data_IF_536247004087
#
_entry.id   IF_536247004087
#
_cell.length_a   1.000
_cell.length_b   1.000
_cell.length_c   1.000
_cell.angle_alpha   90.00
_cell.angle_beta   90.00
_cell.angle_gamma   90.00
#
_symmetry.space_group_name_H-M   'P 1'
#
loop_
_entity.id
_entity.type
_entity.pdbx_description
1 polymer ?
#
# COMPACT_ATOMS: atom_id res chain seq x y z
N UNK A 1 -0.58 -6.44 -17.71
CA UNK A 1 -1.09 -6.18 -18.83
C UNK A 1 -0.61 -5.38 -19.86
N UNK A 2 -0.25 -4.15 -19.67
CA UNK A 2 0.45 -2.98 -20.47
C UNK A 2 1.73 -3.53 -20.91
N UNK A 3 2.57 -4.66 -19.92
CA UNK A 3 3.68 -5.41 -20.57
C UNK A 3 3.43 -6.45 -21.07
N UNK A 4 2.50 -6.88 -21.00
CA UNK A 4 1.88 -8.40 -21.51
C UNK A 4 1.74 -8.13 -23.45
N UNK A 5 0.70 -7.20 -23.34
CA UNK A 5 0.65 -6.55 -24.71
C UNK A 5 1.26 -5.98 -25.43
N UNK A 6 2.88 -5.48 -24.69
CA UNK A 6 3.65 -5.32 -25.48
C UNK A 6 4.75 -6.47 -26.41
N UNK A 7 4.41 -7.30 -25.83
CA UNK A 7 5.42 -8.48 -25.77
C UNK A 7 4.63 -9.68 -27.05
N UNK A 8 3.55 -9.81 -26.15
CA UNK A 8 2.32 -10.89 -27.27
C UNK A 8 1.42 -9.91 -28.18
N UNK A 9 1.33 -8.71 -27.93
CA UNK A 9 0.54 -7.99 -28.54
C UNK A 9 -0.98 -8.38 -28.71
N UNK A 10 -1.32 -9.11 -27.81
CA UNK A 10 -2.41 -9.77 -27.11
C UNK A 10 -2.69 -9.60 -25.41
N UNK A 11 -3.16 -9.57 -24.77
CA UNK A 11 -3.81 -10.14 -23.63
C UNK A 11 -4.35 -11.40 -23.11
N UNK A 12 -4.22 -11.87 -22.53
CA UNK A 12 -4.41 -13.30 -22.06
C UNK A 12 -5.90 -13.04 -21.30
N UNK A 13 -6.84 -14.15 -21.81
CA UNK A 13 -8.34 -13.85 -21.47
C UNK A 13 -8.65 -14.32 -20.05
N UNK A 14 -7.72 -15.65 -19.37
CA UNK A 14 -7.45 -15.80 -18.34
C UNK A 14 -7.36 -14.62 -16.78
N UNK A 15 -6.95 -13.25 -17.62
CA UNK A 15 -6.74 -12.44 -16.67
C UNK A 15 -8.06 -11.66 -16.34
N UNK A 16 -8.18 -11.46 -15.25
CA UNK A 16 -9.51 -10.92 -13.97
C UNK A 16 -10.57 -9.82 -14.79
N UNK A 17 -9.56 -8.43 -15.66
CA UNK A 17 -9.68 -7.82 -16.07
C UNK A 17 -9.34 -7.34 -17.57
N UNK A 18 -9.01 -8.56 -18.19
CA UNK A 18 -8.63 -8.91 -19.72
C UNK A 18 -9.83 -8.04 -20.21
N UNK A 19 -11.07 -8.69 -20.28
CA UNK A 19 -12.29 -8.12 -21.15
C UNK A 19 -12.46 -6.22 -21.18
N UNK A 20 -11.84 -5.32 -19.89
CA UNK A 20 -11.77 -4.03 -19.69
C UNK A 20 -10.61 -3.71 -20.29
N UNK A 21 -9.64 -3.99 -20.18
CA UNK A 21 -8.25 -3.23 -19.81
C UNK A 21 -7.43 -3.53 -21.39
N UNK A 22 -8.37 -4.97 -22.01
CA UNK A 22 -7.52 -5.28 -23.12
C UNK A 22 -8.00 -4.60 -24.36
N UNK A 23 -7.05 -4.26 -25.36
CA UNK A 23 -7.34 -3.65 -26.54
C UNK A 23 -7.88 -5.22 -27.15
N UNK A 24 -7.29 -6.20 -27.03
CA UNK A 24 -7.51 -7.31 -28.21
C UNK A 24 -7.05 -8.69 -27.25
N UNK A 25 -7.34 -9.83 -27.05
CA UNK A 25 -7.46 -11.24 -26.60
C UNK A 25 -6.95 -11.80 -27.06
N UNK A 26 -6.09 -12.50 -26.64
CA UNK A 26 -5.14 -13.53 -27.79
C UNK A 26 -6.20 -14.75 -28.17
N UNK A 27 -5.64 -15.05 -28.38
CA UNK A 27 -6.74 -16.80 -29.89
C UNK A 27 -6.09 -17.65 -28.77
N UNK A 28 -6.82 -19.01 -29.13
CA UNK A 28 -6.50 -19.87 -28.55
C UNK A 28 -5.36 -20.56 -28.38
N UNK A 29 -4.67 -20.54 -30.13
CA UNK A 29 -3.68 -20.81 -30.53
C UNK A 29 -2.47 -20.11 -30.09
N UNK A 30 -2.06 -18.90 -29.43
CA UNK A 30 -1.68 -17.81 -29.70
C UNK A 30 -1.20 -18.03 -27.73
N UNK A 31 -2.44 -18.53 -26.91
CA UNK A 31 -2.24 -18.47 -25.80
C UNK A 31 -0.83 -19.16 -25.14
N UNK A 32 -0.71 -20.30 -25.52
CA UNK A 32 0.62 -21.58 -25.15
C UNK A 32 1.67 -20.24 -25.11
N UNK A 33 2.11 -19.66 -26.31
CA UNK A 33 3.18 -19.59 -26.85
C UNK A 33 3.49 -17.59 -25.89
N UNK A 34 2.44 -17.37 -25.68
CA UNK A 34 2.28 -15.91 -25.34
C UNK A 34 2.44 -15.89 -23.17
N UNK A 35 2.11 -17.62 -23.12
CA UNK A 35 2.18 -18.07 -21.40
C UNK A 35 3.62 -18.12 -21.15
N UNK A 36 4.16 -19.07 -22.31
CA UNK A 36 5.91 -19.61 -22.07
C UNK A 36 6.80 -18.14 -22.31
N UNK A 37 6.11 -17.19 -23.29
CA UNK A 37 7.14 -16.31 -23.00
C UNK A 37 7.10 -15.18 -22.01
N UNK A 38 5.56 -15.32 -21.15
CA UNK A 38 5.90 -14.08 -20.23
C UNK A 38 6.34 -14.90 -18.82
N UNK A 39 6.46 -16.16 -19.02
CA UNK A 39 7.07 -17.19 -17.70
C UNK A 39 8.93 -16.95 -18.17
N UNK A 40 9.26 -16.96 -19.76
CA UNK A 40 10.57 -17.13 -19.70
C UNK A 40 11.30 -15.86 -19.83
N UNK A 41 10.49 -14.94 -20.24
CA UNK A 41 11.50 -12.99 -19.70
C UNK A 41 10.73 -12.56 -18.58
N UNK A 42 10.21 -13.11 -17.70
CA UNK A 42 9.76 -12.64 -16.64
C UNK A 42 9.04 -11.18 -16.23
N UNK A 43 7.72 -11.40 -17.10
CA UNK A 43 7.45 -10.64 -17.11
C UNK A 43 6.57 -9.81 -15.80
N UNK A 44 6.04 -10.85 -15.41
CA UNK A 44 5.37 -11.07 -14.12
C UNK A 44 6.08 -10.38 -12.50
N UNK A 45 7.53 -10.57 -12.70
CA UNK A 45 8.47 -9.49 -11.82
C UNK A 45 8.44 -8.62 -12.28
N UNK A 46 8.44 -8.35 -13.48
CA UNK A 46 8.55 -6.60 -13.62
C UNK A 46 7.60 -6.07 -13.26
N UNK A 47 6.29 -6.80 -13.62
CA UNK A 47 4.76 -6.22 -13.07
C UNK A 47 4.78 -5.88 -11.93
N UNK A 48 4.92 -7.19 -11.14
CA UNK A 48 5.24 -6.87 -9.73
C UNK A 48 6.05 -5.43 -8.70
N UNK A 49 7.13 -5.54 -9.26
CA UNK A 49 8.04 -4.40 -9.22
C UNK A 49 7.65 -2.74 -9.30
N UNK A 50 6.76 -2.64 -10.46
CA UNK A 50 5.76 -1.45 -10.64
C UNK A 50 5.10 -1.75 -9.96
N UNK A 51 4.23 -2.16 -9.54
CA UNK A 51 2.61 -2.81 -8.80
C UNK A 51 2.91 -1.48 -7.51
N UNK A 52 2.26 -1.44 -7.16
CA UNK A 52 2.27 -0.18 -5.86
C UNK A 52 0.96 -1.23 -5.09
N UNK A 53 1.11 -1.56 -3.83
CA UNK A 53 -0.44 -1.46 -3.38
C UNK A 53 -1.26 -0.78 -3.98
N UNK A 54 -2.60 -0.75 -3.40
CA UNK A 54 -3.65 0.03 -3.28
C UNK A 54 -3.76 0.42 -2.36
N UNK A 55 -3.77 2.19 -1.87
CA UNK A 55 -4.10 2.69 -1.33
C UNK A 55 -5.44 2.56 0.13
N UNK A 56 -6.55 2.07 -0.95
CA UNK A 56 -8.10 1.85 -0.79
C UNK A 56 -8.26 0.65 -0.90
N UNK A 57 -8.03 -0.41 0.10
CA UNK A 57 -8.36 -2.02 -0.31
C UNK A 57 -9.27 -2.49 0.72
N UNK A 58 -10.28 -2.82 -0.09
CA UNK A 58 -11.69 -3.83 1.01
C UNK A 58 -11.00 -5.12 0.86
N UNK A 59 -10.80 -6.09 2.24
CA UNK A 59 -10.70 -7.21 2.30
C UNK A 59 -11.48 -8.20 3.06
N UNK A 60 -12.01 -9.14 2.23
CA UNK A 60 -13.25 -9.94 2.86
C UNK A 60 -12.46 -11.00 3.21
N UNK A 61 -12.70 -11.55 4.49
CA UNK A 61 -12.26 -12.73 5.35
C UNK A 61 -13.50 -14.07 4.52
N UNK A 62 -13.24 -15.06 3.88
CA UNK A 62 -14.33 -15.43 4.10
C UNK A 62 -14.28 -17.01 4.78
N UNK A 63 -15.11 -17.66 5.61
CA UNK A 63 -14.94 -19.04 6.06
C UNK A 63 -16.22 -19.59 5.82
N UNK A 64 -15.90 -21.03 5.61
CA UNK A 64 -16.78 -21.91 5.48
C UNK A 64 -17.56 -22.38 6.58
N UNK A 65 -19.27 -21.76 6.63
CA UNK A 65 -19.95 -22.34 7.36
C UNK A 65 -20.39 -23.57 7.79
N UNK A 66 -20.52 -24.60 6.54
CA UNK A 66 -21.21 -25.24 6.34
C UNK A 66 -20.97 -25.71 4.76
N UNK A 67 -21.41 -27.28 5.14
CA UNK A 67 -21.19 -28.17 3.79
C UNK A 67 -23.18 -29.10 3.57
N UNK A 68 -23.31 -28.78 3.43
CA UNK A 68 -24.69 -29.68 3.03
C UNK A 68 -24.96 -30.51 1.96
N UNK A 69 -24.92 -31.97 2.20
CA UNK A 69 -25.24 -32.90 1.03
C UNK A 69 -26.90 -32.34 0.51
N UNK A 70 -26.54 -31.75 -0.67
CA UNK A 70 -28.17 -31.88 -1.05
C UNK A 70 -28.68 -33.85 -2.00
N UNK A 71 -29.61 -33.53 -1.38
CA UNK A 71 -29.95 -35.75 -1.17
C UNK A 71 -30.42 -35.25 -2.98
N UNK A 72 -30.21 -35.66 -4.23
CA UNK A 72 -30.21 -35.13 -6.00
C UNK A 72 -31.06 -36.11 -5.99
N UNK A 73 -32.54 -36.29 -6.58
CA UNK A 73 -33.70 -37.17 -6.84
C UNK A 73 -33.08 -37.83 -8.01
N UNK A 74 -32.25 -37.63 -9.24
CA UNK A 74 -31.46 -38.09 -10.25
C UNK A 74 -29.84 -38.14 -10.39
N UNK A 75 -29.15 -39.08 -10.34
CA UNK A 75 -27.79 -39.61 -10.71
C UNK A 75 -26.96 -38.17 -11.91
N UNK A 76 -27.92 -38.00 -12.89
CA UNK A 76 -27.35 -37.25 -13.95
C UNK A 76 -27.13 -35.63 -13.52
N UNK A 77 -27.70 -35.03 -12.97
CA UNK A 77 -27.75 -33.47 -12.46
C UNK A 77 -27.16 -33.39 -11.52
N UNK A 78 -25.96 -32.95 -11.55
CA UNK A 78 -25.08 -32.20 -10.45
C UNK A 78 -25.01 -30.89 -10.35
N UNK A 79 -26.55 -30.22 -9.01
CA UNK A 79 -26.66 -29.31 -8.39
C UNK A 79 -26.03 -28.45 -7.12
N UNK A 80 -25.30 -27.86 -7.24
CA UNK A 80 -24.78 -27.30 -6.41
C UNK A 80 -24.91 -25.87 -6.38
N UNK A 81 -25.27 -25.18 -4.73
CA UNK A 81 -25.73 -24.40 -3.98
C UNK A 81 -24.87 -23.41 -3.15
N UNK A 82 -24.99 -22.19 -3.59
CA UNK A 82 -23.75 -21.46 -2.70
C UNK A 82 -24.71 -20.53 -2.12
N UNK A 83 -24.96 -20.11 -0.92
CA UNK A 83 -25.29 -19.19 0.63
C UNK A 83 -23.98 -17.93 0.52
N UNK A 84 -24.25 -17.11 0.33
CA UNK A 84 -22.74 -16.23 0.56
C UNK A 84 -23.83 -15.31 1.61
N UNK A 85 -22.90 -15.09 3.06
CA UNK A 85 -23.46 -14.58 4.13
C UNK A 85 -22.46 -13.66 4.66
N UNK A 86 -22.90 -12.14 5.25
CA UNK A 86 -21.86 -11.69 6.51
C UNK A 86 -22.63 -12.11 7.47
N UNK A 87 -21.40 -12.83 7.96
CA UNK A 87 -21.57 -13.01 9.44
C UNK A 87 -21.87 -12.39 10.68
N UNK A 88 -21.53 -10.68 10.71
CA UNK A 88 -21.65 -10.11 10.86
C UNK A 88 -21.75 -8.30 10.15
N UNK A 89 -22.31 -7.20 10.60
CA UNK A 89 -22.47 -6.23 10.43
C UNK A 89 -21.40 -5.28 10.55
N UNK A 90 -20.52 -5.53 11.47
CA UNK A 90 -19.24 -4.50 11.73
C UNK A 90 -18.09 -4.89 10.61
N UNK A 91 -17.23 -3.78 10.22
CA UNK A 91 -16.61 -3.76 9.37
C UNK A 91 -15.48 -2.95 10.24
N UNK A 92 -13.91 -3.88 10.32
CA UNK A 92 -13.19 -3.28 10.50
C UNK A 92 -12.07 -2.54 9.36
N UNK A 93 -11.83 -1.20 10.26
CA UNK A 93 -11.31 -0.49 9.10
C UNK A 93 -9.96 -0.32 9.98
N UNK A 94 -8.90 -0.50 8.67
CA UNK A 94 -7.22 -0.14 9.14
C UNK A 94 -7.16 1.25 8.38
N UNK A 95 -6.57 1.85 8.96
CA UNK A 95 -6.26 3.51 8.60
C UNK A 95 -4.62 3.60 8.83
N UNK A 96 -3.46 4.15 7.79
CA UNK A 96 -2.20 4.11 8.25
C UNK A 96 -2.34 5.78 8.85
N UNK A 97 -2.07 5.72 9.69
CA UNK A 97 -1.56 7.06 10.66
C UNK A 97 0.03 7.19 10.86
N UNK A 98 0.12 8.35 10.14
CA UNK A 98 1.93 9.06 10.17
C UNK A 98 2.07 9.19 11.90
N UNK A 99 3.18 8.57 12.63
CA UNK A 99 3.43 8.66 13.92
C UNK A 99 3.67 10.44 14.10
N UNK A 100 4.12 10.59 13.68
CA UNK A 100 4.99 12.24 13.64
C UNK A 100 4.45 12.61 12.28
N UNK A 101 3.80 13.93 12.39
CA UNK A 101 3.68 14.75 11.41
C UNK A 101 4.39 15.73 11.29
N UNK A 102 4.49 16.44 10.23
CA UNK A 102 5.16 17.97 10.12
C UNK A 102 5.09 19.07 11.39
N UNK A 103 3.80 18.97 11.97
CA UNK A 103 3.63 19.85 12.90
C UNK A 103 4.29 19.43 13.89
N UNK A 104 4.82 17.69 14.53
CA UNK A 104 5.16 17.71 15.68
C UNK A 104 6.79 17.95 15.19
N UNK A 105 7.31 17.59 13.87
CA UNK A 105 8.60 17.64 13.64
C UNK A 105 9.42 19.24 13.70
N UNK A 106 8.02 20.29 13.40
CA UNK A 106 7.87 21.13 13.70
C UNK A 106 8.60 22.28 14.97
N UNK A 107 7.44 21.48 16.01
CA UNK A 107 7.71 21.61 17.29
C UNK A 107 8.60 21.02 17.50
N UNK A 108 9.49 19.87 17.78
CA UNK A 108 10.77 20.03 17.78
C UNK A 108 11.35 20.82 17.54
N UNK A 109 11.98 21.10 16.37
CA UNK A 109 13.01 22.06 15.65
C UNK A 109 12.77 24.03 16.34
N UNK A 110 11.48 23.92 16.48
CA UNK A 110 11.35 25.27 17.81
C UNK A 110 11.81 25.72 18.63
N UNK A 111 11.28 24.44 19.20
CA UNK A 111 11.61 23.92 20.80
C UNK A 111 13.43 24.19 21.04
N UNK A 112 13.99 23.42 20.01
CA UNK A 112 15.75 23.29 20.15
C UNK A 112 16.19 25.09 19.80
N UNK A 113 15.39 25.70 18.74
CA UNK A 113 15.69 26.82 18.10
C UNK A 113 15.60 27.68 19.59
N UNK A 114 14.52 27.86 20.35
CA UNK A 114 14.06 28.47 21.01
C UNK A 114 15.09 28.81 22.13
N UNK A 115 15.43 27.07 22.98
CA UNK A 115 16.20 27.20 23.85
C UNK A 115 17.91 27.46 23.54
N UNK A 116 18.14 27.39 22.40
CA UNK A 116 19.33 27.88 21.89
C UNK A 116 19.91 29.28 21.88
N UNK A 117 18.48 30.07 21.22
CA UNK A 117 18.63 31.23 20.98
C UNK A 117 18.64 32.27 22.67
N UNK A 118 17.64 31.16 23.30
CA UNK A 118 17.87 32.04 24.86
C UNK A 118 18.88 31.48 25.83
N UNK A 119 19.24 30.48 25.61
CA UNK A 119 20.75 30.35 26.10
C UNK A 119 21.68 31.78 25.45
N UNK A 120 21.58 31.51 24.31
CA UNK A 120 22.42 32.52 23.64
C UNK A 120 22.76 33.96 24.28
N UNK A 121 21.40 34.31 24.14
CA UNK A 121 20.74 35.91 24.42
C UNK A 121 21.10 35.85 26.33
N UNK A 122 21.04 35.35 27.03
CA UNK A 122 21.34 34.88 28.77
C UNK A 122 22.78 35.52 28.60
N UNK A 123 23.73 34.60 27.80
CA UNK A 123 25.25 34.75 27.87
C UNK A 123 25.42 35.98 27.23
N UNK A 124 24.58 36.73 26.45
CA UNK A 124 25.10 37.64 25.62
C UNK A 124 24.87 38.99 26.62
N UNK A 125 24.09 38.85 27.36
CA UNK A 125 23.47 39.76 28.72
C UNK A 125 24.24 39.57 29.92
N UNK A 126 24.82 38.86 30.14
CA UNK A 126 25.50 38.04 31.23
C UNK A 126 27.00 38.76 31.00
N UNK A 127 27.62 39.00 29.68
CA UNK A 127 28.97 39.49 29.43
C UNK A 127 28.71 40.81 29.75
N UNK A 128 27.01 41.05 28.89
CA UNK A 128 27.30 42.91 29.11
C UNK A 128 26.97 43.33 30.58
N UNK A 129 26.46 42.43 31.33
CA UNK A 129 26.23 43.40 32.68
C UNK A 129 27.70 43.07 32.91
N UNK A 130 28.52 42.08 33.15
CA UNK A 130 30.01 42.02 33.63
C UNK A 130 30.66 43.05 33.49
N UNK A 131 30.20 43.54 31.84
CA UNK A 131 31.40 44.65 31.71
C UNK A 131 31.05 45.71 32.26
N UNK A 132 29.55 46.38 32.43
CA UNK A 132 28.66 46.93 32.82
C UNK A 132 29.15 47.69 34.35
N UNK A 133 29.11 46.37 35.34
CA UNK A 133 29.42 46.54 36.40
C UNK A 133 30.95 46.51 37.25
N UNK A 134 31.29 46.79 36.03
CA UNK A 134 32.85 47.14 36.22
C UNK A 134 33.72 46.55 37.33
N UNK A 135 33.85 44.93 37.21
CA UNK A 135 35.12 44.19 37.47
C UNK A 135 36.17 44.55 37.02
N UNK A 136 36.89 45.26 37.07
CA UNK A 136 38.25 45.17 36.14
C UNK A 136 39.06 44.09 37.68
N UNK A 137 39.30 42.71 37.23
CA UNK A 137 39.99 42.31 38.29
C UNK A 137 40.72 41.67 36.37
N UNK A 138 42.01 42.27 36.09
CA UNK A 138 42.83 41.55 35.48
C UNK A 138 43.53 39.71 36.36
N UNK A 139 43.78 38.89 35.86
CA UNK A 139 44.77 37.74 35.87
C UNK A 139 44.62 37.33 34.43
#
# INVERSE_FOLDING_TARGET
MALELQFCNCTMPTHEYSAVYARNLCEFTDFKSCEEAVVSHNISDRCQKKCRLGCNDVIYDVKLAGLAKIEQPSPEIHKSSLIISFATSSVEIYRYSQALGPEVTLGYLSGYIGVWTGMSFVGLLHGCFRRLLGTNRPD
#
